data_IF_410874280197
#
_entry.id   IF_410874280197
#
_cell.length_a   1.000
_cell.length_b   1.000
_cell.length_c   1.000
_cell.angle_alpha   90.00
_cell.angle_beta   90.00
_cell.angle_gamma   90.00
#
_symmetry.space_group_name_H-M   'P 1'
#
loop_
_entity.id
_entity.type
_entity.pdbx_description
1 polymer ?
#
# COMPACT_ATOMS: atom_id res chain seq x y z
N UNK A 1 -30.34 -35.94 -103.08
CA UNK A 1 -29.41 -34.82 -103.01
C UNK A 1 -29.02 -34.84 -101.44
N UNK A 2 -28.66 -35.36 -100.92
CA UNK A 2 -28.29 -35.29 -99.42
C UNK A 2 -27.45 -34.33 -98.76
N UNK A 3 -27.81 -33.69 -98.25
CA UNK A 3 -26.70 -32.94 -97.49
C UNK A 3 -26.92 -33.34 -95.78
N UNK A 4 -26.20 -33.90 -95.38
CA UNK A 4 -25.76 -33.97 -93.72
C UNK A 4 -24.99 -33.00 -93.47
N UNK A 5 -25.43 -32.61 -92.72
CA UNK A 5 -24.59 -31.49 -91.42
C UNK A 5 -23.70 -31.92 -90.93
N UNK A 6 -22.10 -31.22 -91.20
CA UNK A 6 -21.23 -31.61 -90.45
C UNK A 6 -21.42 -30.87 -89.14
N UNK A 7 -21.48 -31.81 -88.10
CA UNK A 7 -21.39 -31.34 -86.82
C UNK A 7 -19.25 -31.07 -86.59
N UNK A 8 -19.53 -29.70 -86.59
CA UNK A 8 -18.09 -29.57 -85.58
C UNK A 8 -18.22 -29.98 -84.19
N UNK A 9 -17.67 -31.22 -84.16
CA UNK A 9 -16.85 -31.62 -82.86
C UNK A 9 -15.54 -30.76 -82.58
N UNK A 10 -15.43 -29.93 -82.04
CA UNK A 10 -14.55 -29.30 -81.46
C UNK A 10 -14.07 -30.11 -80.35
N UNK A 11 -12.97 -30.72 -80.90
CA UNK A 11 -12.24 -31.49 -79.51
C UNK A 11 -11.67 -30.63 -79.18
N UNK A 12 -11.76 -29.81 -78.26
CA UNK A 12 -11.24 -28.65 -77.29
C UNK A 12 -9.66 -29.39 -76.75
N UNK A 13 -8.38 -29.11 -77.08
CA UNK A 13 -7.56 -29.60 -77.10
C UNK A 13 -6.97 -29.97 -75.52
N UNK A 14 -6.98 -31.12 -74.58
CA UNK A 14 -6.76 -31.59 -73.66
C UNK A 14 -5.70 -29.86 -72.36
N UNK A 15 -5.03 -29.17 -73.28
CA UNK A 15 -3.82 -28.03 -73.07
C UNK A 15 -5.10 -27.12 -72.53
N UNK A 16 -6.11 -26.97 -73.51
CA UNK A 16 -7.04 -25.53 -73.15
C UNK A 16 -7.71 -26.09 -71.92
N UNK A 17 -7.96 -27.40 -71.89
CA UNK A 17 -9.51 -28.11 -70.59
C UNK A 17 -8.54 -27.70 -69.32
N UNK A 18 -7.37 -28.15 -69.13
CA UNK A 18 -6.03 -27.93 -68.38
C UNK A 18 -5.56 -26.62 -67.58
N UNK A 19 -5.68 -25.81 -68.81
CA UNK A 19 -6.03 -24.01 -68.64
C UNK A 19 -6.73 -23.84 -68.11
N UNK A 20 -7.68 -24.20 -68.25
CA UNK A 20 -9.10 -23.73 -67.93
C UNK A 20 -9.24 -24.48 -66.23
N UNK A 21 -9.39 -25.29 -66.28
CA UNK A 21 -9.33 -25.95 -65.04
C UNK A 21 -8.25 -25.54 -63.78
N UNK A 22 -6.78 -25.20 -64.36
CA UNK A 22 -6.39 -24.23 -63.60
C UNK A 22 -6.33 -22.94 -63.42
N UNK A 23 -7.21 -22.51 -64.26
CA UNK A 23 -7.57 -20.79 -64.27
C UNK A 23 -8.91 -20.68 -63.09
N UNK A 24 -10.05 -21.71 -63.26
CA UNK A 24 -10.83 -21.63 -62.02
C UNK A 24 -10.50 -21.89 -60.74
N UNK A 25 -9.08 -23.26 -60.57
CA UNK A 25 -8.70 -23.63 -59.52
C UNK A 25 -7.89 -22.26 -58.71
N UNK A 26 -7.57 -21.44 -59.75
CA UNK A 26 -6.39 -20.07 -59.45
C UNK A 26 -8.01 -19.01 -59.03
N UNK A 27 -8.57 -18.91 -59.90
CA UNK A 27 -9.69 -18.08 -59.39
C UNK A 27 -9.91 -18.28 -57.94
N UNK A 28 -10.62 -19.85 -57.25
CA UNK A 28 -11.38 -20.46 -56.23
C UNK A 28 -10.18 -19.52 -55.62
N UNK A 29 -9.07 -20.08 -55.57
CA UNK A 29 -8.02 -19.99 -54.45
C UNK A 29 -8.24 -17.86 -54.19
N UNK A 30 -7.98 -17.39 -55.27
CA UNK A 30 -7.79 -16.01 -55.27
C UNK A 30 -9.32 -15.18 -54.38
N UNK A 31 -10.69 -16.55 -54.36
CA UNK A 31 -12.12 -16.19 -54.03
C UNK A 31 -11.95 -16.26 -52.70
N UNK A 32 -11.51 -17.25 -52.20
CA UNK A 32 -11.19 -18.17 -51.06
C UNK A 32 -9.75 -17.14 -49.89
N UNK A 33 -9.05 -16.66 -50.27
CA UNK A 33 -8.31 -15.69 -49.96
C UNK A 33 -8.77 -14.61 -49.32
N UNK A 34 -9.67 -13.74 -50.56
CA UNK A 34 -10.19 -12.29 -50.53
C UNK A 34 -11.34 -12.70 -49.16
N UNK A 35 -11.86 -13.55 -49.31
CA UNK A 35 -13.06 -13.91 -48.13
C UNK A 35 -11.88 -14.08 -46.96
N UNK A 36 -11.25 -14.60 -47.01
CA UNK A 36 -10.40 -15.21 -45.45
C UNK A 36 -9.28 -13.73 -45.07
N UNK A 37 -8.99 -12.82 -45.84
CA UNK A 37 -8.58 -11.78 -45.54
C UNK A 37 -9.94 -10.91 -45.03
N UNK A 38 -11.08 -10.85 -45.70
CA UNK A 38 -11.96 -10.20 -45.01
C UNK A 38 -13.01 -10.12 -43.98
N UNK A 39 -12.44 -11.32 -43.41
CA UNK A 39 -12.61 -12.35 -42.05
C UNK A 39 -11.66 -12.32 -41.06
N UNK A 40 -10.18 -11.55 -41.97
CA UNK A 40 -9.06 -12.01 -40.47
C UNK A 40 -8.96 -11.30 -39.23
N UNK A 41 -10.20 -9.84 -39.43
CA UNK A 41 -10.40 -9.08 -38.63
C UNK A 41 -11.18 -9.20 -37.16
N UNK A 42 -11.83 -10.42 -37.13
CA UNK A 42 -12.85 -10.71 -36.75
C UNK A 42 -12.54 -11.32 -34.98
N UNK A 43 -12.64 -10.36 -34.20
CA UNK A 43 -12.31 -11.18 -32.84
C UNK A 43 -13.10 -11.05 -31.45
N UNK A 44 -12.90 -12.03 -30.84
CA UNK A 44 -13.71 -12.18 -29.43
C UNK A 44 -13.21 -11.25 -28.55
N UNK A 45 -13.40 -10.16 -27.60
CA UNK A 45 -13.07 -9.66 -26.81
C UNK A 45 -14.02 -10.07 -25.21
N UNK A 46 -12.73 -10.29 -24.75
CA UNK A 46 -13.13 -11.26 -23.04
C UNK A 46 -13.55 -10.27 -22.68
N UNK A 47 -14.15 -10.37 -21.25
CA UNK A 47 -15.20 -9.34 -20.45
C UNK A 47 -13.83 -9.26 -19.29
N UNK A 48 -13.05 -8.93 -19.15
CA UNK A 48 -11.88 -8.47 -18.74
C UNK A 48 -11.11 -7.18 -19.60
N UNK A 49 -11.19 -6.96 -21.00
CA UNK A 49 -10.57 -6.53 -22.12
C UNK A 49 -11.53 -5.75 -22.85
N UNK A 50 -11.08 -4.86 -23.15
CA UNK A 50 -11.98 -3.46 -23.98
C UNK A 50 -11.20 -3.68 -25.35
N UNK A 51 -11.68 -3.23 -26.12
CA UNK A 51 -11.15 -3.13 -27.62
C UNK A 51 -11.17 -1.56 -28.02
N UNK A 52 -10.29 -0.89 -28.51
CA UNK A 52 -9.54 0.15 -29.23
C UNK A 52 -9.76 -0.24 -30.70
N UNK A 53 -10.51 0.26 -31.56
CA UNK A 53 -10.47 0.55 -32.75
C UNK A 53 -9.66 1.35 -33.66
N UNK A 54 -8.88 1.67 -34.20
CA UNK A 54 -8.18 2.48 -35.05
C UNK A 54 -8.55 2.64 -36.25
N UNK A 55 -8.98 3.59 -37.42
CA UNK A 55 -9.33 3.41 -38.57
C UNK A 55 -7.98 4.34 -39.32
N UNK A 56 -7.73 4.31 -39.68
CA UNK A 56 -6.25 4.54 -40.33
C UNK A 56 -4.94 5.83 -39.51
N UNK A 57 -5.26 4.79 -38.29
CA UNK A 57 -4.67 5.47 -37.27
C UNK A 57 -5.45 6.79 -36.24
N UNK A 58 -6.29 7.01 -36.52
CA UNK A 58 -7.35 7.53 -35.91
C UNK A 58 -8.32 7.05 -34.98
N UNK A 59 -8.58 7.25 -33.53
CA UNK A 59 -9.67 6.58 -33.08
C UNK A 59 -10.96 6.95 -33.80
N UNK A 60 -11.77 5.08 -33.98
CA UNK A 60 -12.53 5.03 -34.56
C UNK A 60 -14.11 4.75 -33.51
N UNK A 61 -13.78 3.93 -32.67
CA UNK A 61 -14.79 2.96 -31.65
C UNK A 61 -13.60 3.08 -30.42
N UNK A 62 -14.61 1.98 -29.26
CA UNK A 62 -14.21 1.74 -28.30
C UNK A 62 -15.17 0.56 -27.80
N UNK A 63 -15.08 -0.35 -28.34
CA UNK A 63 -15.57 -1.23 -28.11
C UNK A 63 -15.49 -2.56 -26.78
N UNK A 64 -16.51 -2.50 -25.71
CA UNK A 64 -16.26 -3.31 -24.42
C UNK A 64 -16.53 -5.01 -24.96
N UNK A 65 -16.52 -5.82 -23.80
CA UNK A 65 -16.69 -7.20 -24.32
C UNK A 65 -17.96 -7.63 -25.42
N UNK A 66 -17.50 -8.81 -25.94
CA UNK A 66 -18.31 -9.00 -26.98
C UNK A 66 -17.26 -9.66 -28.58
N UNK A 67 -18.27 -9.68 -29.30
CA UNK A 67 -17.53 -9.61 -30.82
C UNK A 67 -17.39 -8.10 -31.42
N UNK A 68 -16.91 -8.26 -31.70
CA UNK A 68 -16.11 -7.30 -32.58
C UNK A 68 -15.79 -7.93 -33.92
N UNK A 69 -16.21 -7.02 -34.82
CA UNK A 69 -16.10 -7.06 -36.27
C UNK A 69 -15.47 -6.13 -37.14
N UNK A 70 -14.26 -5.51 -37.15
CA UNK A 70 -13.54 -4.59 -37.99
C UNK A 70 -12.97 -5.30 -39.51
N UNK A 71 -12.83 -3.74 -40.10
CA UNK A 71 -11.81 -4.29 -41.30
C UNK A 71 -10.65 -4.85 -41.19
N UNK A 72 -10.13 -5.63 -42.34
CA UNK A 72 -9.24 -6.30 -42.19
C UNK A 72 -7.81 -5.08 -42.18
N UNK A 73 -6.87 -5.35 -41.69
CA UNK A 73 -5.66 -4.56 -41.67
C UNK A 73 -5.49 -4.52 -43.50
N UNK A 74 -4.81 -3.47 -44.01
CA UNK A 74 -4.35 -2.04 -43.03
C UNK A 74 -5.36 -0.82 -42.27
N UNK A 75 -6.82 -1.27 -42.94
CA UNK A 75 -7.92 -0.30 -42.64
C UNK A 75 -7.99 -0.23 -41.46
N UNK A 76 -8.30 -0.68 -40.40
CA UNK A 76 -8.57 -0.76 -39.26
C UNK A 76 -7.51 -1.48 -38.17
N UNK A 77 -7.20 -1.03 -37.27
CA UNK A 77 -5.98 -1.62 -36.17
C UNK A 77 -6.94 -1.68 -34.59
N UNK A 78 -7.39 -2.84 -34.54
CA UNK A 78 -7.69 -3.26 -32.69
C UNK A 78 -6.71 -3.48 -31.99
N UNK A 79 -6.74 -2.91 -31.10
CA UNK A 79 -5.26 -2.56 -30.06
C UNK A 79 -6.61 -3.03 -28.99
N UNK A 80 -6.16 -4.34 -28.39
CA UNK A 80 -6.99 -4.74 -27.13
C UNK A 80 -6.43 -4.10 -25.77
N UNK A 81 -6.87 -3.67 -24.65
CA UNK A 81 -6.64 -2.93 -23.35
C UNK A 81 -7.71 -3.81 -22.19
N UNK A 82 -7.25 -3.51 -21.30
CA UNK A 82 -7.74 -3.99 -19.97
C UNK A 82 -9.19 -3.31 -19.54
N UNK A 83 -9.90 -3.83 -19.23
CA UNK A 83 -11.67 -3.31 -19.02
C UNK A 83 -11.21 -2.00 -17.75
N UNK A 84 -12.13 -0.92 -18.31
CA UNK A 84 -12.00 0.05 -17.27
C UNK A 84 -12.22 0.04 -15.69
N UNK A 85 -12.62 -1.43 -15.41
CA UNK A 85 -13.01 -1.39 -13.92
C UNK A 85 -11.73 -2.64 -13.57
N UNK A 86 -10.33 -2.85 -14.15
CA UNK A 86 -9.94 -3.60 -14.13
C UNK A 86 -8.08 -2.87 -13.64
N UNK A 87 -7.93 -3.57 -12.18
CA UNK A 87 -6.92 -2.86 -12.12
C UNK A 87 -5.67 -3.39 -12.31
N UNK A 88 -4.47 -2.88 -12.64
CA UNK A 88 -3.38 -3.34 -12.99
C UNK A 88 -2.51 -3.57 -12.27
N UNK A 89 -1.74 -4.30 -11.58
CA UNK A 89 -0.61 -4.18 -10.48
C UNK A 89 0.88 -3.82 -11.05
N UNK A 90 1.90 -2.56 -10.73
CA UNK A 90 2.88 -2.30 -11.22
C UNK A 90 3.79 -2.45 -10.20
N UNK A 91 5.11 -3.01 -9.79
CA UNK A 91 5.92 -2.83 -8.98
C UNK A 91 7.19 -1.59 -9.84
N UNK A 92 7.39 -0.70 -8.80
CA UNK A 92 8.12 0.48 -9.36
C UNK A 92 9.57 -0.09 -8.80
N UNK A 93 10.20 -0.70 -9.94
CA UNK A 93 11.89 -1.22 -9.86
C UNK A 93 12.99 -0.02 -9.36
N UNK A 94 12.92 1.25 -10.12
CA UNK A 94 13.48 2.34 -9.80
C UNK A 94 13.56 2.51 -8.42
N UNK A 95 12.57 2.16 -7.43
CA UNK A 95 13.02 2.65 -6.19
C UNK A 95 13.48 1.19 -5.05
N UNK A 96 13.97 0.27 -5.96
CA UNK A 96 14.62 -0.85 -5.28
C UNK A 96 15.82 -1.17 -5.44
N UNK A 97 16.29 -1.21 -4.61
CA UNK A 97 18.19 -1.84 -4.40
C UNK A 97 18.58 -2.59 -5.45
N UNK A 98 19.58 -2.19 -6.64
CA UNK A 98 19.93 -3.28 -7.56
C UNK A 98 20.33 -4.26 -7.03
N UNK A 99 20.24 -5.49 -7.87
CA UNK A 99 20.85 -6.65 -7.14
C UNK A 99 22.67 -6.30 -7.18
N UNK A 100 23.28 -5.61 -8.07
CA UNK A 100 24.86 -5.37 -8.07
C UNK A 100 25.02 -4.52 -6.62
N UNK A 101 23.77 -3.87 -6.10
CA UNK A 101 24.04 -2.83 -5.04
C UNK A 101 24.10 -3.68 -3.70
N UNK A 102 22.83 -4.39 -3.44
CA UNK A 102 22.94 -5.80 -2.91
C UNK A 102 23.95 -6.81 -2.62
N UNK A 103 24.96 -6.63 -3.47
CA UNK A 103 25.97 -7.58 -3.60
C UNK A 103 27.28 -6.79 -2.83
N UNK A 104 27.14 -6.06 -3.34
CA UNK A 104 28.16 -5.06 -2.71
C UNK A 104 28.08 -4.40 -1.59
N UNK A 105 26.71 -4.32 -0.77
CA UNK A 105 26.50 -3.74 0.69
C UNK A 105 26.96 -5.14 1.57
N UNK A 106 26.79 -6.19 0.55
CA UNK A 106 27.13 -7.75 1.46
C UNK A 106 29.11 -7.86 1.74
N UNK A 107 29.97 -7.59 0.55
CA UNK A 107 31.07 -7.04 0.84
C UNK A 107 31.66 -6.03 0.75
N UNK A 108 31.16 -5.16 1.46
CA UNK A 108 31.59 -4.00 1.97
C UNK A 108 31.97 -3.85 3.26
N UNK A 109 33.19 -3.47 3.29
CA UNK A 109 33.86 -3.23 4.27
C UNK A 109 34.31 -2.23 4.47
N UNK A 110 34.79 -1.40 6.01
CA UNK A 110 35.65 -0.14 6.09
C UNK A 110 36.91 -0.36 5.25
N UNK A 111 37.35 -0.99 4.47
CA UNK A 111 38.17 -0.95 3.76
C UNK A 111 38.23 -0.86 2.60
N UNK A 112 36.96 -1.26 1.78
CA UNK A 112 36.84 -1.06 0.54
C UNK A 112 35.06 -0.52 0.22
N UNK A 113 35.19 1.03 0.66
CA UNK A 113 34.25 1.58 0.32
C UNK A 113 32.96 1.43 -1.21
N UNK A 114 32.01 0.93 -1.38
CA UNK A 114 31.13 1.17 -2.36
C UNK A 114 31.18 2.16 -3.32
N UNK A 115 31.18 2.23 -4.11
CA UNK A 115 30.74 3.51 -5.45
C UNK A 115 29.63 4.01 -5.12
N UNK A 116 30.07 5.61 -5.53
CA UNK A 116 28.75 6.43 -4.86
C UNK A 116 28.02 6.39 -5.92
N UNK A 117 27.65 5.75 -7.16
CA UNK A 117 26.58 4.95 -7.81
C UNK A 117 25.77 3.96 -7.32
N UNK A 118 26.52 2.86 -6.47
CA UNK A 118 25.41 1.90 -5.56
C UNK A 118 25.37 2.37 -4.50
N UNK A 119 26.30 2.87 -4.02
CA UNK A 119 25.52 3.62 -2.50
C UNK A 119 24.19 4.00 -2.45
N UNK A 120 23.69 5.18 -3.26
CA UNK A 120 23.32 5.91 -3.23
C UNK A 120 21.71 5.13 -4.37
N UNK A 121 21.91 4.43 -4.97
CA UNK A 121 20.47 3.13 -5.32
C UNK A 121 19.83 2.62 -4.37
N UNK A 122 18.91 3.12 -4.68
CA UNK A 122 17.63 2.63 -4.03
C UNK A 122 17.41 2.76 -2.77
N UNK A 123 17.99 4.09 -2.23
CA UNK A 123 17.90 4.58 -1.12
C UNK A 123 17.52 6.32 -0.80
N UNK A 124 16.33 6.25 -0.13
CA UNK A 124 15.55 7.62 -0.27
C UNK A 124 15.77 8.35 1.00
N UNK A 125 16.34 9.83 1.21
CA UNK A 125 16.24 10.26 2.24
C UNK A 125 15.23 11.02 2.89
N UNK A 126 15.12 10.70 4.48
CA UNK A 126 14.07 11.38 4.91
C UNK A 126 14.27 13.22 5.62
N UNK A 127 13.54 13.69 5.97
CA UNK A 127 13.46 14.94 6.59
C UNK A 127 14.12 15.26 7.72
N UNK A 128 14.79 14.17 8.37
CA UNK A 128 15.08 14.27 9.67
C UNK A 128 16.45 14.00 9.44
N UNK A 129 17.27 13.38 8.12
CA UNK A 129 18.33 12.93 7.11
C UNK A 129 18.41 11.98 7.62
N UNK A 130 17.36 11.16 8.05
CA UNK A 130 17.90 9.55 7.71
C UNK A 130 17.92 8.96 6.71
N UNK A 131 17.87 7.32 6.59
CA UNK A 131 17.61 7.19 5.57
C UNK A 131 16.95 5.62 5.50
N UNK A 132 15.92 5.66 4.27
CA UNK A 132 15.03 4.79 4.13
C UNK A 132 14.67 4.04 2.96
N UNK A 133 14.52 2.73 2.53
CA UNK A 133 14.44 2.14 1.55
C UNK A 133 12.73 1.06 1.09
N UNK A 134 12.59 2.03 0.23
CA UNK A 134 11.07 2.09 -0.11
C UNK A 134 10.72 0.67 -1.37
N UNK A 135 9.78 -0.23 -1.09
CA UNK A 135 9.10 -0.93 -2.25
C UNK A 135 7.35 -0.60 -2.44
N UNK A 136 7.47 0.06 -3.43
CA UNK A 136 5.89 0.94 -4.08
C UNK A 136 5.79 -0.20 -5.18
N UNK A 137 4.30 -0.88 -4.57
CA UNK A 137 3.29 -1.24 -5.84
C UNK A 137 2.41 -0.39 -6.15
N UNK A 138 2.22 -0.32 -6.97
CA UNK A 138 1.06 0.89 -7.81
C UNK A 138 -0.15 -0.32 -8.52
N UNK A 139 -1.26 -0.19 -8.18
CA UNK A 139 -2.15 -0.34 -8.53
C UNK A 139 -3.41 0.72 -9.45
N UNK A 140 -3.19 0.85 -10.66
CA UNK A 140 -3.70 1.52 -11.38
C UNK A 140 -4.99 0.66 -12.71
N UNK A 141 -6.05 1.52 -12.82
CA UNK A 141 -6.75 1.37 -13.81
C UNK A 141 -6.32 2.64 -15.27
N UNK A 142 -7.12 2.09 -16.76
CA UNK A 142 -7.09 2.46 -17.73
C UNK A 142 -8.61 3.40 -17.71
N UNK A 143 -8.47 4.69 -17.47
CA UNK A 143 -9.49 5.51 -18.10
C UNK A 143 -9.98 5.91 -18.99
N UNK A 144 -8.99 6.27 -19.60
CA UNK A 144 -8.94 6.95 -21.00
C UNK A 144 -8.75 6.39 -22.45
N UNK A 145 -8.83 5.48 -22.95
CA UNK A 145 -7.96 4.33 -24.01
C UNK A 145 -7.46 5.12 -24.87
N UNK A 146 -7.95 6.29 -25.21
CA UNK A 146 -7.45 7.09 -26.48
C UNK A 146 -5.94 6.83 -25.93
N UNK A 147 -5.98 8.06 -25.00
CA UNK A 147 -4.79 8.66 -24.36
C UNK A 147 -3.82 7.73 -23.71
N UNK A 148 -4.00 6.47 -23.58
CA UNK A 148 -3.26 5.37 -23.24
C UNK A 148 -2.89 4.41 -24.51
N UNK A 149 -3.37 4.59 -25.14
CA UNK A 149 -3.03 3.83 -26.63
C UNK A 149 -1.97 5.11 -27.39
N UNK A 150 -2.07 6.08 -27.31
CA UNK A 150 -1.56 7.43 -27.77
C UNK A 150 -0.11 7.22 -27.12
N UNK A 151 -0.25 7.65 -25.86
CA UNK A 151 1.36 7.47 -25.27
C UNK A 151 2.13 5.73 -25.25
N UNK A 152 0.94 4.89 -25.48
CA UNK A 152 1.92 3.61 -25.89
C UNK A 152 2.71 3.08 -24.94
N UNK A 153 4.11 3.25 -25.37
CA UNK A 153 5.36 2.54 -25.09
C UNK A 153 5.67 3.57 -23.52
N UNK A 154 5.56 4.97 -23.75
CA UNK A 154 5.57 5.73 -23.01
C UNK A 154 4.52 5.89 -21.34
N UNK A 155 3.56 5.47 -21.70
CA UNK A 155 3.02 5.44 -20.50
C UNK A 155 3.18 4.81 -18.72
N UNK A 156 4.02 3.43 -19.20
CA UNK A 156 4.66 3.02 -17.57
C UNK A 156 6.25 3.50 -17.75
N UNK A 157 6.91 3.75 -18.27
CA UNK A 157 8.33 4.49 -18.03
C UNK A 157 8.14 5.86 -17.20
N UNK A 158 6.99 6.59 -17.59
CA UNK A 158 6.04 7.83 -17.28
C UNK A 158 5.57 7.82 -15.63
N UNK A 159 4.88 6.48 -15.70
CA UNK A 159 3.75 5.92 -14.38
C UNK A 159 5.28 6.05 -13.15
N UNK A 160 6.25 5.09 -13.57
CA UNK A 160 7.37 4.49 -12.61
C UNK A 160 8.59 6.48 -12.22
N UNK A 161 8.33 7.36 -13.24
CA UNK A 161 8.92 8.47 -12.59
C UNK A 161 8.04 9.19 -11.96
N UNK A 162 6.54 9.50 -11.97
CA UNK A 162 6.22 9.75 -11.05
C UNK A 162 6.08 9.32 -9.98
N UNK A 163 5.44 8.16 -10.15
CA UNK A 163 5.69 7.84 -8.90
C UNK A 163 7.15 7.68 -7.80
N UNK A 164 8.20 7.34 -8.57
CA UNK A 164 9.61 7.69 -8.12
C UNK A 164 9.19 9.22 -7.57
N UNK A 165 9.01 9.93 -7.96
CA UNK A 165 9.03 11.59 -7.75
C UNK A 165 7.91 11.64 -6.36
N UNK A 166 6.82 11.22 -6.45
CA UNK A 166 6.00 11.37 -5.32
C UNK A 166 6.77 10.95 -3.96
N UNK A 167 7.29 9.74 -4.23
CA UNK A 167 7.84 8.95 -3.22
C UNK A 167 9.39 9.64 -2.67
N UNK A 168 10.12 10.37 -3.59
CA UNK A 168 11.14 11.04 -2.94
C UNK A 168 10.74 12.68 -2.36
N UNK A 169 10.07 13.03 -2.62
CA UNK A 169 8.91 14.02 -2.82
C UNK A 169 8.19 14.06 -1.10
N UNK A 170 7.53 12.72 -0.86
CA UNK A 170 6.81 12.77 0.53
C UNK A 170 7.83 12.31 1.60
N UNK A 171 8.80 11.46 0.85
CA UNK A 171 9.78 11.33 2.19
C UNK A 171 10.52 12.19 2.80
N UNK A 172 11.38 13.00 1.78
CA UNK A 172 11.83 14.02 1.92
C UNK A 172 11.01 15.32 3.07
N UNK A 173 10.14 15.26 2.99
CA UNK A 173 9.03 15.80 3.98
C UNK A 173 8.42 15.44 4.98
N UNK A 174 9.03 14.30 5.57
CA UNK A 174 8.53 13.68 6.24
C UNK A 174 9.81 12.55 7.18
N UNK A 175 9.62 12.50 8.58
CA UNK A 175 10.67 12.20 9.72
C UNK A 175 10.64 10.52 9.50
N UNK A 176 11.71 10.16 9.41
CA UNK A 176 12.03 8.57 9.63
C UNK A 176 11.06 7.56 10.47
N UNK A 177 10.40 7.95 11.45
CA UNK A 177 9.10 7.14 12.07
C UNK A 177 8.38 7.20 11.41
N UNK A 178 7.58 8.06 10.69
CA UNK A 178 6.15 8.47 10.11
C UNK A 178 6.32 7.46 8.98
N UNK A 179 7.69 7.51 8.34
CA UNK A 179 7.82 6.01 6.74
C UNK A 179 8.18 5.17 7.63
N UNK A 180 8.35 4.41 8.27
CA UNK A 180 8.80 3.17 9.19
C UNK A 180 7.49 2.51 9.51
N UNK A 181 6.65 3.44 10.05
CA UNK A 181 5.17 2.68 9.66
C UNK A 181 5.03 1.52 8.71
N UNK A 182 5.31 2.07 7.91
CA UNK A 182 5.21 0.70 6.71
C UNK A 182 6.06 -0.59 6.84
N UNK A 183 6.68 -0.83 7.40
CA UNK A 183 7.58 -2.00 7.82
C UNK A 183 6.63 -3.17 7.86
N UNK A 184 7.38 -4.11 7.73
CA UNK A 184 6.43 -5.58 7.93
C UNK A 184 6.25 -6.36 9.20
N UNK A 185 7.63 -5.30 10.04
CA UNK A 185 7.06 -6.33 11.30
C UNK A 185 6.15 -5.69 12.38
N UNK A 186 5.95 -4.17 11.82
CA UNK A 186 4.80 -3.51 12.30
C UNK A 186 3.77 -3.68 12.36
N UNK A 187 3.09 -4.84 11.20
CA UNK A 187 1.77 -5.02 10.92
C UNK A 187 0.74 -5.70 11.91
N UNK A 188 -0.06 -5.15 12.35
CA UNK A 188 -1.20 -5.62 13.85
C UNK A 188 -0.60 -4.85 14.97
N UNK A 189 0.73 -4.22 15.36
CA UNK A 189 0.95 -4.26 16.60
C UNK A 189 0.53 -2.68 17.28
N UNK A 190 -0.28 -2.23 16.52
CA UNK A 190 -0.98 -0.60 17.20
C UNK A 190 -2.34 -0.38 16.33
N UNK A 191 -3.48 -0.24 16.28
CA UNK A 191 -4.37 1.07 15.47
C UNK A 191 -3.62 2.15 15.08
N UNK A 192 -2.98 2.81 15.86
CA UNK A 192 -2.50 4.20 15.07
C UNK A 192 -1.47 3.76 14.41
N UNK A 193 -0.68 2.87 14.47
CA UNK A 193 0.57 2.66 13.14
C UNK A 193 -0.47 2.27 12.06
N UNK A 194 -1.54 1.72 12.02
CA UNK A 194 -2.44 1.14 10.56
C UNK A 194 -3.08 2.74 10.11
N UNK A 195 -3.45 3.50 10.73
CA UNK A 195 -4.23 4.75 10.55
C UNK A 195 -2.85 5.65 9.99
N UNK A 196 -1.56 5.71 10.14
CA UNK A 196 -0.59 6.14 9.87
C UNK A 196 -0.03 5.81 8.59
N UNK A 197 -0.49 4.57 7.99
CA UNK A 197 0.11 3.86 7.30
C UNK A 197 -1.06 4.09 5.87
N UNK A 198 -2.18 4.13 6.57
CA UNK A 198 -3.18 4.31 5.07
C UNK A 198 -2.87 6.16 4.79
N UNK A 199 -2.97 6.47 5.61
CA UNK A 199 -2.48 8.13 5.46
C UNK A 199 -1.17 8.45 4.70
N UNK A 200 0.36 7.66 4.88
CA UNK A 200 1.23 6.99 4.09
C UNK A 200 0.50 7.17 2.48
N UNK A 201 -0.22 5.95 2.76
CA UNK A 201 -0.80 5.42 1.29
C UNK A 201 -1.42 6.48 0.61
N UNK A 202 -2.46 7.00 0.65
CA UNK A 202 -3.37 7.72 0.64
C UNK A 202 -2.69 9.36 0.28
N UNK A 203 -1.64 9.34 0.63
CA UNK A 203 -0.98 10.47 0.77
C UNK A 203 0.40 10.72 -0.83
N UNK A 204 -0.01 9.54 -1.10
CA UNK A 204 0.89 8.80 -2.20
C UNK A 204 0.45 8.58 -3.60
N UNK A 205 -0.92 8.48 -3.38
CA UNK A 205 -2.35 8.48 -4.38
C UNK A 205 -2.73 9.47 -4.91
N UNK A 206 -2.89 10.19 -4.20
CA UNK A 206 -3.38 11.36 -4.22
C UNK A 206 -2.24 12.40 -4.82
N UNK A 207 -1.28 12.42 -4.42
CA UNK A 207 0.46 13.09 -4.96
C UNK A 207 0.55 12.75 -6.48
N UNK A 208 0.22 11.51 -6.66
CA UNK A 208 0.73 10.57 -8.29
C UNK A 208 -0.67 11.28 -9.12
N UNK A 209 -1.50 10.86 -8.63
CA UNK A 209 -3.08 11.43 -9.03
C UNK A 209 -3.16 12.88 -9.90
N UNK A 210 -3.20 13.60 -8.46
CA UNK A 210 -2.56 15.19 -9.13
C UNK A 210 -1.62 15.30 -10.11
N UNK A 211 -0.51 14.64 -10.15
CA UNK A 211 0.14 14.70 -11.25
C UNK A 211 -0.08 14.22 -12.28
N UNK A 212 -0.59 13.64 -12.72
CA UNK A 212 -1.29 12.51 -13.60
C UNK A 212 -2.15 13.88 -14.13
N UNK A 213 -3.13 14.60 -13.41
CA UNK A 213 -4.22 15.45 -13.64
C UNK A 213 -3.39 17.09 -14.37
N UNK A 214 -2.36 17.20 -13.61
CA UNK A 214 -1.95 17.97 -14.34
C UNK A 214 -1.18 17.93 -15.76
N UNK A 215 -0.95 16.68 -16.10
CA UNK A 215 -0.17 16.33 -17.28
C UNK A 215 -1.84 16.20 -18.65
N UNK A 216 -3.08 15.52 -18.06
CA UNK A 216 -4.07 16.02 -18.63
C UNK A 216 -4.21 16.83 -18.66
N UNK A 217 -4.40 17.99 -17.98
CA UNK A 217 -4.43 19.48 -18.11
C UNK A 217 -3.50 20.26 -19.52
N UNK A 218 -2.40 19.83 -19.49
CA UNK A 218 -1.43 20.25 -20.61
C UNK A 218 -1.38 18.97 -21.88
N UNK A 219 -2.93 18.42 -22.25
CA UNK A 219 -2.84 17.43 -23.02
C UNK A 219 -1.50 16.41 -23.55
N UNK A 220 -0.76 16.30 -22.21
CA UNK A 220 0.00 15.11 -21.75
C UNK A 220 -0.71 14.04 -21.26
N UNK A 221 -2.02 13.86 -20.86
CA UNK A 221 -2.90 12.70 -20.41
C UNK A 221 -2.35 11.22 -20.40
N UNK A 222 -1.82 10.61 -19.52
CA UNK A 222 -1.33 8.88 -19.73
C UNK A 222 -2.62 7.85 -19.91
N UNK A 223 -3.95 8.70 -19.58
CA UNK A 223 -4.87 7.44 -19.90
C UNK A 223 -4.92 6.89 -18.21
N UNK A 224 -4.64 7.24 -17.11
CA UNK A 224 -4.40 6.32 -16.10
C UNK A 224 -4.94 7.34 -15.00
N UNK A 225 -5.40 6.22 -14.17
CA UNK A 225 -5.83 6.64 -12.62
C UNK A 225 -5.11 5.65 -11.84
N UNK A 226 -4.36 6.07 -10.66
CA UNK A 226 -3.91 5.28 -9.45
C UNK A 226 -5.24 4.97 -8.54
N UNK A 227 -5.12 3.95 -8.18
CA UNK A 227 -6.49 3.16 -7.36
C UNK A 227 -6.07 3.55 -5.92
N UNK A 228 -4.90 2.39 -5.81
CA UNK A 228 -4.21 2.25 -4.98
C UNK A 228 -2.70 1.94 -5.04
N UNK A 229 -1.75 1.99 -3.67
CA UNK A 229 -0.32 2.41 -3.65
C UNK A 229 0.04 1.12 -2.36
N UNK A 230 0.31 0.51 -2.52
CA UNK A 230 0.65 -0.26 -1.48
C UNK A 230 2.59 -0.18 -1.10
N UNK A 231 3.02 0.12 -0.09
CA UNK A 231 4.38 0.38 -0.13
C UNK A 231 4.96 -0.12 1.28
N UNK A 232 5.89 -0.67 1.65
CA UNK A 232 6.42 -1.48 2.06
C UNK A 232 8.02 -0.63 2.65
N UNK A 233 8.13 -0.52 3.52
CA UNK A 233 9.90 0.65 4.09
C UNK A 233 10.76 -0.21 5.08
N UNK A 234 11.93 -0.04 4.44
CA UNK A 234 13.07 -0.34 5.28
C UNK A 234 13.89 -0.10 5.51
N UNK A 235 14.90 -0.27 6.59
CA UNK A 235 15.96 -0.17 6.42
C UNK A 235 17.46 -0.20 6.18
N UNK A 236 18.38 0.60 5.87
CA UNK A 236 19.40 -0.24 5.27
C UNK A 236 19.95 -1.26 5.95
N UNK A 237 20.66 -2.04 6.11
CA UNK A 237 21.32 -3.92 6.27
C UNK A 237 21.98 -2.90 7.26
N UNK A 238 23.28 -1.71 7.48
CA UNK A 238 23.87 -1.49 8.83
C UNK A 238 23.36 -1.03 9.54
N UNK A 239 21.96 0.24 9.13
CA UNK A 239 21.12 0.78 10.04
C UNK A 239 20.42 0.33 11.19
N UNK A 240 20.04 -1.41 10.67
CA UNK A 240 19.12 -2.04 11.55
C UNK A 240 19.30 -2.30 12.80
N UNK A 241 20.55 -2.82 12.93
CA UNK A 241 20.90 -2.76 14.63
C UNK A 241 21.21 -2.21 15.23
N UNK A 242 21.43 -0.35 14.72
CA UNK A 242 21.13 0.56 15.62
C UNK A 242 20.16 1.07 15.94
N UNK A 243 19.24 0.64 15.01
CA UNK A 243 17.53 1.26 14.96
C UNK A 243 16.98 -0.12 15.64
N UNK A 244 17.51 -1.05 16.05
CA UNK A 244 16.99 -2.02 17.25
C UNK A 244 17.30 -1.83 18.50
N UNK A 245 18.82 -1.04 18.53
CA UNK A 245 19.54 -1.37 19.61
C UNK A 245 18.52 0.59 20.07
N UNK A 246 18.36 1.24 19.78
CA UNK A 246 17.69 2.48 20.42
C UNK A 246 16.15 1.90 20.57
N UNK A 247 15.71 1.32 19.56
CA UNK A 247 14.28 0.56 20.73
C UNK A 247 14.00 0.04 21.39
N UNK A 248 14.83 -0.72 21.23
CA UNK A 248 15.13 -1.68 22.95
C UNK A 248 15.46 -0.79 23.94
N UNK A 249 16.58 0.18 23.59
CA UNK A 249 16.79 0.92 24.67
C UNK A 249 15.23 2.00 25.34
N UNK A 250 15.08 2.48 24.49
CA UNK A 250 13.28 3.35 24.47
C UNK A 250 12.74 2.55 25.22
N UNK A 251 12.29 1.02 24.62
CA UNK A 251 11.27 0.09 25.36
C UNK A 251 11.44 0.00 27.39
N UNK A 252 13.27 -0.25 26.75
CA UNK A 252 13.78 -0.37 28.85
C UNK A 252 13.30 1.18 29.60
N UNK A 253 13.32 1.83 28.95
CA UNK A 253 13.42 3.33 29.65
C UNK A 253 12.08 2.86 30.15
N UNK A 254 11.09 3.45 28.63
CA UNK A 254 9.43 2.99 29.47
C UNK A 254 9.40 2.56 30.35
N UNK A 255 9.49 1.11 30.23
CA UNK A 255 9.55 0.30 31.49
C UNK A 255 9.97 0.46 32.98
N UNK A 256 10.92 0.96 33.04
CA UNK A 256 11.97 1.52 33.94
C UNK A 256 11.53 2.89 34.77
N UNK A 257 10.25 3.73 33.78
CA UNK A 257 9.56 5.08 34.45
C UNK A 257 8.56 4.04 35.14
N UNK A 258 7.69 3.06 34.17
CA UNK A 258 6.10 2.51 35.11
C UNK A 258 6.76 2.09 36.18
N UNK A 259 7.54 1.20 36.49
CA UNK A 259 8.36 0.29 37.33
C UNK A 259 8.46 1.12 38.29
N UNK A 260 9.21 2.41 38.33
CA UNK A 260 9.46 3.64 39.55
C UNK A 260 8.16 4.59 40.12
N UNK A 261 7.36 4.77 38.54
CA UNK A 261 6.06 5.04 39.37
C UNK A 261 4.83 4.16 40.16
N UNK A 262 4.94 2.99 39.92
CA UNK A 262 4.42 2.01 40.49
C UNK A 262 4.72 1.95 41.54
N UNK A 263 6.46 1.90 41.80
CA UNK A 263 6.89 2.05 43.00
C UNK A 263 6.90 2.93 44.21
N UNK A 264 6.72 3.95 43.84
CA UNK A 264 6.33 5.57 44.32
C UNK A 264 5.11 5.34 44.58
N UNK A 265 3.96 4.96 43.82
CA UNK A 265 2.88 4.65 44.32
C UNK A 265 2.37 3.85 45.23
N UNK A 266 3.18 2.41 45.70
CA UNK A 266 3.28 1.41 46.63
C UNK A 266 3.76 2.30 47.78
N UNK A 267 5.33 3.10 47.65
CA UNK A 267 5.29 3.81 49.16
C UNK A 267 4.37 4.74 49.36
N UNK A 268 3.99 5.35 48.63
CA UNK A 268 2.95 6.70 49.26
C UNK A 268 1.48 5.86 49.74
N UNK A 269 1.58 5.05 49.24
CA UNK A 269 -0.14 4.05 49.76
C UNK A 269 0.69 3.36 51.43
N UNK A 270 1.79 2.91 51.44
CA UNK A 270 2.23 2.19 52.71
C UNK A 270 2.58 3.17 53.65
N UNK A 271 3.32 4.63 53.55
CA UNK A 271 3.50 5.61 54.30
C UNK A 271 1.64 6.34 54.83
N UNK A 272 1.01 6.07 53.75
CA UNK A 272 -0.65 6.49 54.17
C UNK A 272 -1.08 5.58 55.22
N UNK A 273 -1.20 4.15 54.68
CA UNK A 273 -1.65 3.25 55.73
C UNK A 273 -0.58 3.13 57.25
N UNK A 274 0.38 3.33 57.14
CA UNK A 274 1.08 3.71 57.86
C UNK A 274 1.27 4.83 59.28
N UNK A 275 0.28 6.02 58.88
CA UNK A 275 0.14 7.20 58.79
C UNK A 275 -1.64 6.89 59.41
N UNK A 276 -2.27 6.16 59.02
CA UNK A 276 -3.65 6.19 59.22
C UNK A 276 -3.21 5.33 60.51
N UNK A 277 -2.90 4.39 60.68
CA UNK A 277 -2.73 3.01 61.63
C UNK A 277 -2.35 3.89 62.91
N UNK A 278 -1.30 4.53 62.53
CA UNK A 278 -1.04 5.39 63.54
C UNK A 278 -1.70 6.66 64.30
N UNK A 279 -2.59 7.18 63.83
CA UNK A 279 -3.75 7.53 64.12
C UNK A 279 -4.41 7.27 64.84
N UNK A 280 -5.19 5.86 64.20
CA UNK A 280 -6.10 5.19 65.21
C UNK A 280 -5.74 4.46 66.28
N UNK A 281 -4.38 4.09 66.43
CA UNK A 281 -3.75 3.91 67.44
C UNK A 281 -3.60 4.88 68.73
N UNK A 282 -3.40 5.92 68.74
CA UNK A 282 -3.07 7.24 69.25
C UNK A 282 -4.67 7.49 69.36
N UNK A 283 -5.66 7.84 68.45
CA UNK A 283 -7.49 7.65 68.92
C UNK A 283 -7.76 6.92 70.38
N UNK A 284 -7.50 5.54 69.55
CA UNK A 284 -7.87 4.25 70.83
C UNK A 284 -6.95 4.78 72.06
N UNK A 285 -6.09 4.92 72.11
CA UNK A 285 -5.42 5.46 73.30
C UNK A 285 -6.07 6.36 74.03
N UNK A 286 -6.07 7.49 73.53
CA UNK A 286 -7.01 8.56 74.13
C UNK A 286 -8.46 8.47 74.81
N UNK A 287 -9.38 7.49 73.95
CA UNK A 287 -10.49 7.26 74.20
C UNK A 287 -10.43 6.32 75.34
N UNK A 288 -9.22 5.22 75.06
CA UNK A 288 -8.78 4.61 76.37
C UNK A 288 -8.47 5.06 77.77
N UNK A 289 -7.99 6.25 77.49
CA UNK A 289 -7.26 7.42 78.83
C UNK A 289 -8.69 7.89 79.26
N UNK A 290 -9.53 8.50 78.65
CA UNK A 290 -10.82 9.58 78.81
C UNK A 290 -11.89 8.73 79.71
N UNK A 291 -12.35 7.07 78.98
CA UNK A 291 -12.73 6.08 79.77
C UNK A 291 -12.27 5.98 81.08
N UNK A 292 -11.36 5.73 81.46
CA UNK A 292 -10.40 5.18 82.81
C UNK A 292 -10.64 6.65 83.24
N UNK A 293 -10.29 7.63 82.64
CA UNK A 293 -10.39 9.33 83.89
C UNK A 293 -11.78 8.97 84.38
N UNK A 294 -12.76 8.96 83.28
CA UNK A 294 -14.35 9.26 84.07
C UNK A 294 -14.71 7.87 84.81
N UNK A 295 -14.48 6.94 84.78
CA UNK A 295 -14.32 5.53 85.55
C UNK A 295 -14.05 6.37 86.35
N UNK A 296 -12.56 6.16 86.94
CA UNK A 296 -12.34 6.57 88.46
C UNK A 296 -12.88 8.02 88.95
N UNK A 297 -13.10 9.22 88.36
CA UNK A 297 -13.90 10.23 88.42
C UNK A 297 -15.08 9.95 89.57
N UNK A 298 -16.35 8.97 88.25
CA UNK A 298 -17.26 8.37 89.21
C UNK A 298 -16.78 7.41 90.34
N UNK A 299 -16.02 6.72 90.38
CA UNK A 299 -15.83 5.95 91.65
C UNK A 299 -15.50 6.91 92.90
N UNK A 300 -14.57 7.93 92.46
CA UNK A 300 -14.00 9.24 93.32
C UNK A 300 -15.67 9.93 94.10
N UNK A 301 -16.17 10.24 93.39
CA UNK A 301 -17.44 10.70 93.54
C UNK A 301 -18.57 9.87 94.38
N UNK A 302 -18.73 8.87 94.05
CA UNK A 302 -19.50 7.96 94.66
C UNK A 302 -18.62 7.66 95.82
N UNK A 303 -17.57 7.38 96.30
CA UNK A 303 -17.26 7.35 97.69
C UNK A 303 -17.38 8.59 98.18
N UNK A 304 -16.79 9.59 97.65
CA UNK A 304 -17.18 10.86 98.54
C UNK A 304 -18.54 10.94 98.46
N UNK A 305 -19.78 10.95 97.65
CA UNK A 305 -21.28 10.67 98.16
C UNK A 305 -21.20 9.84 99.37
N UNK A 306 -21.24 8.66 99.36
CA UNK A 306 -21.22 7.88 100.24
C UNK A 306 -20.48 8.20 101.86
N UNK A 307 -19.87 8.83 101.42
CA UNK A 307 -18.80 9.56 102.77
C UNK A 307 -19.80 10.59 103.47
N UNK A 308 -20.04 11.43 102.59
CA UNK A 308 -21.32 12.60 103.06
C UNK A 308 -22.52 11.82 103.78
N UNK A 309 -23.15 10.78 103.18
CA UNK A 309 -24.33 10.48 103.94
C UNK A 309 -23.62 9.15 105.06
N UNK A 310 -22.45 8.77 105.46
CA UNK A 310 -21.96 8.47 106.35
C UNK A 310 -21.75 9.14 107.67
N UNK A 311 -21.86 10.42 107.32
CA UNK A 311 -20.99 11.57 108.73
C UNK A 311 -22.73 12.17 109.23
N UNK A 312 -23.92 11.14 109.16
CA UNK A 312 -24.79 11.98 109.68
C UNK A 312 -24.71 11.20 111.31
N UNK A 313 -24.37 12.34 111.97
CA UNK A 313 -24.46 11.47 113.24
C UNK A 313 -26.00 12.05 114.52
N UNK A 314 -26.39 10.94 114.34
CA UNK A 314 -27.97 11.22 114.72
C UNK A 314 -28.78 10.27 114.74
N UNK A 315 -28.88 8.80 114.87
CA UNK A 315 -29.33 8.20 115.71
C UNK A 315 -29.30 6.77 116.11
#
# INVERSE_FOLDING_TARGET
>A
MNLVPRGTNELSSPWIQAGRLAFIALYAVTVLAALAWAFSNVRQIDPQNRAVVLHFGALDRIQNAGLLLAWPQPFEQVILLPAADRVIERRVESLLRSDAAIQADRVASFATPISDALAGSGYLLTGDAGVVQLDVRVFYKVTEPYAFVLQGAHVLPALDRLVTRSAVALTAARDLDTILVARPELIGADSQAAERRERLRGDLVQGINQRLAELTATGQGLGIEVARVDVQSSLPSPAVNAFNAVLTASQQADKTVANARTEAEKLTQAANEQADRTLQVAHAQASERRAKASSDTATVLSLAKAQQQGTDPQR
#
